data_IF_135244781975
#
_entry.id   IF_135244781975
#
_cell.length_a   1.000
_cell.length_b   1.000
_cell.length_c   1.000
_cell.angle_alpha   90.00
_cell.angle_beta   90.00
_cell.angle_gamma   90.00
#
_symmetry.space_group_name_H-M   'P 1'
#
loop_
_entity.id
_entity.type
_entity.pdbx_description
1 polymer ?
#
# COMPACT_ATOMS: atom_id res chain seq x y z
N UNK A 1 1.84 8.44 22.66
CA UNK A 1 0.28 8.27 22.75
C UNK A 1 -0.03 8.95 21.21
N UNK A 2 -0.98 7.94 21.10
CA UNK A 2 -1.22 8.46 19.07
C UNK A 2 -2.27 9.66 19.75
N UNK A 3 -1.55 10.49 19.00
CA UNK A 3 -2.52 11.96 18.37
C UNK A 3 -4.07 11.38 17.94
N UNK A 4 -5.15 11.84 18.02
CA UNK A 4 -6.39 11.67 17.83
C UNK A 4 -6.39 12.22 16.27
N UNK A 5 -6.93 11.07 15.32
CA UNK A 5 -6.94 11.16 14.29
C UNK A 5 -7.71 12.78 13.81
N UNK A 6 -8.71 12.84 14.93
CA UNK A 6 -8.83 14.86 14.97
C UNK A 6 -7.67 15.80 14.82
N UNK A 7 -6.26 14.99 14.74
CA UNK A 7 -5.55 16.04 14.66
C UNK A 7 -4.70 16.03 12.83
N UNK A 8 -4.71 15.13 12.40
CA UNK A 8 -4.53 14.79 10.85
C UNK A 8 -5.12 15.51 10.15
N UNK A 9 -3.91 16.39 9.05
CA UNK A 9 -4.81 17.27 8.01
C UNK A 9 -5.68 16.13 7.18
N UNK A 10 -6.87 17.03 6.71
CA UNK A 10 -7.96 16.18 6.23
C UNK A 10 -7.17 15.89 4.56
N UNK A 11 -8.01 14.58 3.84
CA UNK A 11 -7.15 14.21 3.19
C UNK A 11 -7.24 14.83 1.77
N UNK A 12 -6.19 15.42 1.03
CA UNK A 12 -6.66 16.12 0.00
C UNK A 12 -7.89 15.65 -1.12
N UNK A 13 -9.00 16.54 -1.24
CA UNK A 13 -9.54 15.64 -2.41
C UNK A 13 -8.85 15.96 -3.59
N UNK A 14 -8.54 15.00 -3.99
CA UNK A 14 -7.73 14.28 -5.57
C UNK A 14 -8.15 12.96 -6.11
N UNK A 15 -8.48 12.95 -7.72
CA UNK A 15 -8.44 11.45 -8.38
C UNK A 15 -7.39 10.89 -7.44
N UNK A 16 -7.74 9.50 -7.86
CA UNK A 16 -7.30 8.08 -6.69
C UNK A 16 -6.30 7.75 -7.95
N UNK A 17 -5.27 7.43 -7.68
CA UNK A 17 -4.29 6.18 -7.87
C UNK A 17 -4.10 5.35 -7.18
N UNK A 18 -4.48 3.97 -7.15
CA UNK A 18 -4.38 2.87 -6.77
C UNK A 18 -3.41 1.64 -6.75
N UNK A 19 -3.01 0.83 -5.54
CA UNK A 19 -2.46 -0.38 -5.91
C UNK A 19 -3.55 -1.36 -6.68
N UNK A 20 -2.64 -2.25 -7.24
CA UNK A 20 -3.54 -3.39 -8.08
C UNK A 20 -3.77 -4.34 -7.44
N UNK A 21 -4.14 -4.41 -6.49
CA UNK A 21 -4.98 -5.44 -5.51
C UNK A 21 -6.06 -5.23 -4.73
N UNK A 22 -6.27 -6.41 -3.46
CA UNK A 22 -7.78 -6.40 -2.83
C UNK A 22 -8.06 -4.86 -1.68
N UNK A 23 -6.90 -4.81 -1.57
CA UNK A 23 -6.08 -3.73 -0.85
C UNK A 23 -6.84 -2.11 -1.02
N UNK A 24 -5.89 -1.98 -2.01
CA UNK A 24 -6.62 -0.71 -3.01
C UNK A 24 -7.64 -0.95 -3.52
N UNK A 25 -8.65 -2.03 -3.75
CA UNK A 25 -9.74 -1.93 -4.17
C UNK A 25 -10.55 -1.99 -3.76
N UNK A 26 -10.57 -2.07 -2.22
CA UNK A 26 -11.15 -1.90 -0.99
C UNK A 26 -11.35 -0.14 -0.77
N UNK A 27 -10.02 0.34 -0.41
CA UNK A 27 -9.37 1.68 -0.25
C UNK A 27 -10.46 2.35 -1.08
N UNK A 28 -10.21 2.44 -2.44
CA UNK A 28 -11.19 2.75 -3.61
C UNK A 28 -12.40 2.69 -3.15
N UNK A 29 -13.31 2.02 -2.99
CA UNK A 29 -14.35 1.66 -2.36
C UNK A 29 -14.86 2.81 -1.48
N UNK A 30 -14.07 2.33 -0.20
CA UNK A 30 -14.36 3.11 0.53
C UNK A 30 -14.21 4.98 0.41
N UNK A 31 -12.93 5.57 -0.23
CA UNK A 31 -13.19 6.65 -0.55
C UNK A 31 -14.09 6.96 -1.91
N UNK A 32 -14.30 6.43 -2.68
CA UNK A 32 -15.42 6.78 -3.65
C UNK A 32 -17.03 7.07 -2.85
N UNK A 33 -16.81 6.36 -1.83
CA UNK A 33 -18.69 6.98 -1.11
C UNK A 33 -18.22 8.48 -0.26
N UNK A 34 -17.22 8.55 -0.87
CA UNK A 34 -16.71 9.58 0.14
C UNK A 34 -16.53 10.83 -1.41
N UNK A 35 -16.68 10.57 -2.40
CA UNK A 35 -16.84 10.94 -3.50
C UNK A 35 -15.87 11.16 -4.65
N UNK A 36 -14.83 10.32 -4.43
CA UNK A 36 -13.18 10.47 -4.60
C UNK A 36 -13.72 9.42 -5.81
N UNK A 37 -12.68 9.75 -6.73
CA UNK A 37 -12.76 8.96 -8.14
C UNK A 37 -11.66 8.60 -8.94
N UNK A 38 -11.58 7.15 -9.24
CA UNK A 38 -10.66 6.50 -9.86
C UNK A 38 -10.08 7.21 -10.73
N UNK A 39 -8.67 7.02 -11.19
CA UNK A 39 -7.75 7.98 -12.05
C UNK A 39 -6.70 7.09 -12.48
N UNK A 40 -6.10 6.04 -11.90
CA UNK A 40 -4.89 5.36 -12.03
C UNK A 40 -5.01 4.07 -11.25
N UNK A 41 -3.90 3.09 -11.97
CA UNK A 41 -3.81 2.01 -11.11
C UNK A 41 -2.61 1.39 -11.62
N UNK A 42 -1.46 1.31 -10.62
CA UNK A 42 0.03 1.16 -10.42
C UNK A 42 0.24 -0.17 -9.63
N UNK A 43 0.76 -1.05 -10.45
CA UNK A 43 1.15 -2.28 -10.17
C UNK A 43 2.37 -2.67 -9.63
N UNK A 44 3.35 -1.65 -9.32
CA UNK A 44 5.00 -1.17 -8.77
C UNK A 44 5.90 -1.62 -9.86
N UNK A 45 5.19 -1.16 -11.51
CA UNK A 45 5.99 -1.34 -12.20
C UNK A 45 5.83 -0.56 -13.36
N UNK A 46 4.15 -0.92 -13.61
CA UNK A 46 3.97 0.53 -14.18
C UNK A 46 2.73 1.14 -13.99
N UNK A 47 2.49 2.54 -14.01
CA UNK A 47 1.75 3.21 -13.64
C UNK A 47 0.85 3.66 -15.00
N UNK A 48 -0.44 3.35 -14.80
CA UNK A 48 -1.32 3.18 -15.61
C UNK A 48 -2.75 4.23 -15.38
N UNK A 49 -2.87 4.94 -16.55
CA UNK A 49 -3.53 5.96 -16.06
C UNK A 49 -4.95 6.45 -17.09
N UNK A 50 -5.90 7.49 -16.31
CA UNK A 50 -6.81 7.77 -17.26
C UNK A 50 -6.02 9.00 -17.70
N UNK A 51 -6.53 8.95 -20.08
CA UNK A 51 -6.24 9.57 -20.84
C UNK A 51 -6.61 11.04 -19.85
N UNK A 52 -5.27 12.20 -20.24
CA UNK A 52 -5.99 13.66 -19.65
C UNK A 52 -5.26 13.66 -17.91
N UNK A 53 -5.25 12.57 -17.39
CA UNK A 53 -5.10 13.24 -16.19
C UNK A 53 -3.41 12.98 -16.01
N UNK A 54 -2.92 14.10 -15.03
CA UNK A 54 -1.33 13.51 -14.70
C UNK A 54 -1.53 13.28 -13.20
N UNK A 55 -0.24 12.29 -13.14
CA UNK A 55 -0.08 11.79 -11.92
C UNK A 55 0.10 12.86 -10.58
N UNK A 56 0.75 14.00 -10.64
CA UNK A 56 0.72 15.13 -9.91
C UNK A 56 -0.18 15.43 -9.21
N UNK A 57 -1.66 15.26 -10.08
CA UNK A 57 -3.03 15.70 -9.57
C UNK A 57 -3.74 14.89 -8.56
N UNK A 58 -2.95 13.73 -8.77
CA UNK A 58 -3.87 12.45 -7.66
C UNK A 58 -3.21 12.09 -6.81
N UNK A 59 -3.99 11.28 -5.47
CA UNK A 59 -3.65 10.88 -4.20
C UNK A 59 -3.09 9.77 -4.43
N UNK A 60 -2.01 9.04 -4.43
CA UNK A 60 -2.06 7.30 -4.29
C UNK A 60 -2.09 6.95 -2.92
N UNK A 61 -3.05 5.83 -3.29
CA UNK A 61 -3.79 4.86 -1.72
C UNK A 61 -3.30 3.63 -2.19
N UNK A 62 -3.24 2.98 -0.59
CA UNK A 62 -2.24 1.86 -0.54
C UNK A 62 -0.88 1.55 -1.36
N UNK A 63 -0.25 2.84 -1.31
CA UNK A 63 1.33 3.16 -1.95
C UNK A 63 1.60 3.86 -0.69
N UNK A 64 3.15 3.43 -1.41
CA UNK A 64 4.08 4.34 -0.27
C UNK A 64 4.74 4.88 -1.91
N UNK A 65 4.81 6.23 -2.04
CA UNK A 65 5.08 7.41 -3.04
C UNK A 65 6.06 8.20 -2.64
N UNK A 66 7.58 8.20 -2.74
CA UNK A 66 8.31 9.34 -2.73
C UNK A 66 7.87 10.53 -3.51
N UNK A 67 7.28 10.73 -3.98
CA UNK A 67 7.08 12.11 -4.69
C UNK A 67 6.67 13.47 -4.39
N UNK A 68 7.36 14.70 -4.98
CA UNK A 68 7.00 16.26 -3.79
C UNK A 68 5.47 16.59 -4.24
N UNK A 69 5.21 16.54 -5.51
CA UNK A 69 3.73 16.35 -6.03
C UNK A 69 2.81 15.60 -5.70
N UNK A 70 2.94 14.19 -5.32
CA UNK A 70 1.77 13.53 -5.32
C UNK A 70 2.10 13.12 -3.95
N UNK A 71 0.97 13.38 -3.34
CA UNK A 71 0.38 12.89 -1.65
C UNK A 71 0.02 11.92 -1.81
N UNK A 72 0.77 11.13 -1.12
CA UNK A 72 0.25 9.22 -0.91
C UNK A 72 -0.17 8.68 0.55
N UNK A 73 -0.71 7.69 0.49
CA UNK A 73 -1.13 7.07 1.47
C UNK A 73 -0.80 5.52 1.88
N UNK A 74 0.13 5.69 2.45
CA UNK A 74 0.47 4.10 2.73
C UNK A 74 0.26 3.11 4.20
N UNK A 75 0.96 2.29 4.29
CA UNK A 75 1.52 1.71 5.66
C UNK A 75 2.54 0.89 5.53
N UNK A 76 3.74 0.80 4.66
CA UNK A 76 5.10 0.12 4.18
C UNK A 76 5.98 1.15 4.87
N UNK A 77 7.25 1.02 4.90
CA UNK A 77 7.92 1.34 6.33
C UNK A 77 8.86 2.32 5.75
N UNK A 78 9.16 2.84 4.71
CA UNK A 78 10.09 3.51 4.27
C UNK A 78 9.92 5.07 3.60
N UNK A 79 10.31 5.98 3.91
CA UNK A 79 10.19 7.67 3.76
C UNK A 79 11.18 8.38 3.40
N UNK A 80 10.78 8.96 2.01
CA UNK A 80 11.86 10.00 1.49
C UNK A 80 11.47 11.31 1.36
N UNK A 81 10.10 11.51 1.78
CA UNK A 81 9.52 12.86 2.09
C UNK A 81 8.64 13.09 2.84
N UNK A 82 8.45 13.06 3.71
CA UNK A 82 7.21 13.51 5.17
C UNK A 82 6.11 14.26 4.33
N UNK A 83 6.61 15.51 3.51
CA UNK A 83 5.55 16.32 3.29
C UNK A 83 4.20 15.68 2.41
N UNK A 84 4.57 14.98 1.87
CA UNK A 84 3.28 14.42 1.08
C UNK A 84 2.88 13.47 1.46
N UNK A 85 2.99 12.42 2.25
CA UNK A 85 2.29 11.61 2.79
C UNK A 85 1.96 11.08 4.33
N UNK A 86 1.19 10.51 4.29
CA UNK A 86 0.38 9.72 5.74
C UNK A 86 0.78 8.35 5.69
N UNK A 87 1.60 7.54 6.29
CA UNK A 87 2.59 6.70 7.15
C UNK A 87 2.18 6.26 8.43
N UNK A 88 1.29 5.06 8.98
CA UNK A 88 1.17 5.06 10.25
C UNK A 88 2.43 4.55 11.12
N UNK A 89 3.67 4.07 9.62
CA UNK A 89 4.76 3.74 10.59
C UNK A 89 5.23 5.09 11.29
N UNK A 90 5.20 6.35 10.31
CA UNK A 90 5.71 7.74 10.95
C UNK A 90 5.04 8.41 11.82
N UNK A 91 3.62 7.97 12.43
CA UNK A 91 2.97 8.38 12.96
C UNK A 91 3.48 7.82 14.57
N UNK A 92 3.83 6.40 14.63
CA UNK A 92 4.47 5.80 15.48
C UNK A 92 5.75 5.79 15.32
N UNK A 93 6.48 6.91 14.87
CA UNK A 93 7.79 6.62 14.86
C UNK A 93 8.64 5.35 14.66
N UNK A 94 7.87 4.85 13.91
CA UNK A 94 8.52 3.46 13.56
C UNK A 94 9.96 3.50 12.33
N UNK A 95 9.63 4.94 11.45
CA UNK A 95 10.61 4.69 10.51
C UNK A 95 11.37 5.69 10.64
N UNK A 96 12.54 5.56 11.26
CA UNK A 96 13.23 6.77 11.25
C UNK A 96 14.44 5.91 10.54
N UNK A 97 15.16 6.67 9.57
CA UNK A 97 16.02 6.42 8.45
C UNK A 97 17.61 6.28 9.09
N UNK A 98 17.42 6.38 11.01
CA UNK A 98 18.70 6.97 11.09
C UNK A 98 19.75 5.78 12.07
N UNK A 99 19.69 4.84 11.78
CA UNK A 99 20.20 3.42 12.58
C UNK A 99 19.42 2.38 11.92
N UNK A 100 20.37 1.78 10.96
CA UNK A 100 20.19 0.93 9.65
C UNK A 100 20.32 -0.44 10.23
N UNK A 101 20.93 -1.01 11.06
CA UNK A 101 21.07 -2.53 10.59
C UNK A 101 20.22 -3.54 12.04
N UNK A 102 20.42 -3.29 13.16
CA UNK A 102 19.45 -3.54 13.95
C UNK A 102 17.99 -2.76 14.33
N UNK A 103 18.09 -1.71 13.96
CA UNK A 103 16.69 -0.73 13.98
C UNK A 103 15.78 -1.04 12.93
N UNK A 104 16.30 -1.64 11.98
CA UNK A 104 15.34 -2.56 10.74
C UNK A 104 14.80 -3.30 11.11
N UNK A 105 15.78 -4.79 11.62
CA UNK A 105 15.19 -6.15 11.98
C UNK A 105 14.37 -5.44 13.02
N UNK A 106 13.90 -4.81 14.10
CA UNK A 106 13.02 -4.53 15.47
C UNK A 106 12.11 -3.65 14.53
N UNK A 107 12.33 -2.55 13.66
CA UNK A 107 11.44 -2.03 12.69
C UNK A 107 10.63 -2.84 11.74
N UNK A 108 11.25 -3.80 10.96
CA UNK A 108 9.87 -4.69 10.41
C UNK A 108 9.29 -5.56 11.26
N UNK A 109 9.51 -6.27 12.61
CA UNK A 109 8.76 -6.77 13.42
C UNK A 109 7.86 -5.42 13.94
N UNK A 110 7.92 -4.66 14.09
CA UNK A 110 7.23 -3.30 14.64
C UNK A 110 6.33 -2.97 13.39
N UNK A 111 6.79 -2.96 12.48
CA UNK A 111 5.90 -2.16 11.33
C UNK A 111 4.06 -2.24 11.33
N UNK A 112 3.40 -1.19 11.15
CA UNK A 112 2.16 -1.35 10.89
C UNK A 112 1.89 -2.70 10.05
N UNK A 113 1.06 -3.44 10.43
CA UNK A 113 0.47 -4.63 9.84
C UNK A 113 -1.27 -4.52 9.19
N UNK A 114 -1.56 -3.17 9.26
CA UNK A 114 -2.95 -2.92 9.11
C UNK A 114 -3.48 -2.61 8.04
N UNK A 115 -3.68 -3.18 7.08
CA UNK A 115 -4.28 -2.85 5.64
C UNK A 115 -4.61 -1.15 5.38
N UNK A 116 -4.61 -0.40 4.53
CA UNK A 116 -4.38 0.50 3.94
C UNK A 116 -6.46 0.78 4.36
N UNK A 117 -7.27 0.00 3.69
CA UNK A 117 -8.83 0.26 3.91
C UNK A 117 -8.70 -0.17 5.10
N UNK A 118 -8.51 -0.84 6.02
CA UNK A 118 -8.61 -0.38 7.46
C UNK A 118 -7.99 0.79 8.16
N UNK A 119 -7.17 1.20 7.30
CA UNK A 119 -6.33 2.49 8.23
C UNK A 119 -7.62 3.70 7.80
N UNK A 120 -7.53 3.75 6.82
CA UNK A 120 -8.61 4.59 6.15
C UNK A 120 -9.60 4.84 7.05
N UNK A 121 -10.43 3.94 7.57
CA UNK A 121 -11.48 3.93 9.03
C UNK A 121 -11.43 4.79 9.61
N UNK A 122 -10.24 4.41 9.99
CA UNK A 122 -9.31 5.10 11.69
C UNK A 122 -8.85 6.98 11.31
N UNK A 123 -8.09 6.94 9.99
CA UNK A 123 -7.85 7.92 9.56
C UNK A 123 -8.85 9.19 9.59
N UNK A 124 -10.02 8.57 8.63
CA UNK A 124 -10.99 9.53 8.76
C UNK A 124 -12.19 9.57 9.88
N UNK A 125 -11.79 9.18 10.67
CA UNK A 125 -12.78 8.41 11.93
C UNK A 125 -13.90 7.73 11.69
N UNK A 126 -13.92 7.39 10.91
CA UNK A 126 -15.13 6.67 10.14
C UNK A 126 -15.50 5.19 11.03
N UNK A 127 -16.78 5.02 11.61
CA UNK A 127 -16.52 3.66 12.15
C UNK A 127 -16.63 2.63 11.56
N UNK A 128 -15.87 1.58 11.80
CA UNK A 128 -15.96 0.13 11.52
C UNK A 128 -17.50 -0.62 11.30
N UNK A 129 -17.69 -1.62 10.24
CA UNK A 129 -18.65 -1.88 9.78
C UNK A 129 -18.74 -3.12 10.95
N UNK A 130 -20.46 -2.93 11.66
CA UNK A 130 -20.64 -4.00 12.47
C UNK A 130 -20.87 -5.23 12.15
N UNK A 131 -20.77 -5.31 11.01
CA UNK A 131 -21.16 -6.68 9.93
C UNK A 131 -19.70 -7.77 9.72
N UNK A 132 -19.63 -8.90 10.75
CA UNK A 132 -18.57 -9.55 10.98
C UNK A 132 -17.82 -10.31 9.35
N UNK A 133 -18.59 -10.09 8.37
CA UNK A 133 -17.96 -10.21 7.01
C UNK A 133 -17.37 -9.73 6.58
N UNK A 134 -17.85 -7.98 6.34
CA UNK A 134 -17.23 -6.48 6.46
C UNK A 134 -15.88 -6.33 6.79
N UNK A 135 -15.97 -6.51 8.32
CA UNK A 135 -15.17 -6.48 9.17
C UNK A 135 -13.74 -7.38 8.24
N UNK A 136 -14.22 -8.73 8.16
CA UNK A 136 -13.49 -10.05 7.75
C UNK A 136 -12.67 -9.07 6.17
N UNK A 137 -13.60 -9.15 5.30
CA UNK A 137 -13.12 -8.37 4.22
C UNK A 137 -11.82 -6.94 4.11
N UNK A 138 -11.91 -6.40 5.44
CA UNK A 138 -11.12 -5.53 5.36
C UNK A 138 -9.93 -6.11 6.25
N UNK A 139 -9.58 -6.91 7.18
CA UNK A 139 -8.87 -8.25 7.69
C UNK A 139 -7.80 -9.15 6.50
N UNK A 140 -8.98 -9.13 5.82
CA UNK A 140 -8.71 -10.31 4.41
C UNK A 140 -7.15 -9.57 3.62
N UNK A 141 -7.80 -7.84 3.60
CA UNK A 141 -6.89 -7.23 2.40
C UNK A 141 -5.82 -7.26 1.89
N UNK A 142 -4.98 -7.29 3.41
CA UNK A 142 -3.37 -7.47 3.35
C UNK A 142 -3.19 -8.27 4.29
N UNK A 143 -4.13 -9.59 4.69
CA UNK A 143 -3.60 -10.39 5.39
C UNK A 143 -3.09 -10.09 6.96
N UNK A 144 -3.90 -9.40 7.10
CA UNK A 144 -3.90 -8.89 8.53
C UNK A 144 -3.61 -10.11 9.44
N UNK A 145 -4.69 -11.21 9.60
CA UNK A 145 -5.28 -12.35 10.14
C UNK A 145 -3.51 -13.44 10.00
N UNK A 146 -2.79 -13.22 9.10
CA UNK A 146 -1.66 -14.07 9.04
C UNK A 146 -0.20 -13.66 9.61
N UNK A 147 -0.25 -12.04 9.72
CA UNK A 147 0.08 -10.97 10.79
C UNK A 147 0.20 -11.24 11.93
N UNK A 148 -1.14 -11.29 12.49
CA UNK A 148 -1.46 -11.70 13.78
C UNK A 148 -1.22 -13.16 14.07
N UNK A 149 -1.43 -14.34 13.06
CA UNK A 149 -0.92 -15.44 13.78
C UNK A 149 0.82 -15.75 13.49
N UNK A 150 1.36 -14.74 13.11
CA UNK A 150 3.15 -14.90 13.13
C UNK A 150 3.76 -13.77 14.12
N UNK A 151 3.17 -12.67 14.20
CA UNK A 151 3.32 -11.85 14.88
C UNK A 151 2.65 -10.82 15.99
N UNK A 152 1.69 -11.67 17.13
CA UNK A 152 0.88 -11.18 17.75
C UNK A 152 0.47 -10.04 18.42
N UNK A 153 1.69 -10.12 18.90
CA UNK A 153 2.29 -8.80 19.62
C UNK A 153 2.28 -7.79 19.61
N UNK A 154 2.66 -7.43 17.93
CA UNK A 154 2.77 -6.48 16.93
C UNK A 154 1.24 -5.55 16.95
N UNK A 155 0.63 -6.86 16.36
CA UNK A 155 -0.45 -6.82 15.86
C UNK A 155 -1.73 -6.13 16.72
N UNK A 156 -1.60 -7.11 17.99
CA UNK A 156 -1.98 -6.60 19.17
C UNK A 156 -1.95 -5.15 19.59
N UNK A 157 -0.27 -4.94 19.89
CA UNK A 157 -0.28 -3.02 19.95
C UNK A 157 -0.62 -2.38 19.01
N UNK A 158 -0.73 -2.59 17.44
CA UNK A 158 -1.55 -1.61 16.19
C UNK A 158 -2.85 -1.68 16.42
N UNK A 159 -3.56 -2.82 16.91
CA UNK A 159 -4.90 -2.48 16.67
C UNK A 159 -5.73 -1.85 18.08
N UNK A 160 -5.20 -2.66 19.37
CA UNK A 160 -5.30 -1.55 20.61
C UNK A 160 -4.98 -0.09 20.28
N UNK A 161 -3.82 0.22 19.56
CA UNK A 161 -3.54 2.02 19.68
C UNK A 161 -4.90 2.67 18.54
N UNK A 162 -5.41 1.98 17.76
CA UNK A 162 -6.44 2.22 16.85
C UNK A 162 -7.86 2.32 17.57
N UNK A 163 -8.04 1.33 18.79
CA UNK A 163 -9.13 1.38 19.24
C UNK A 163 -9.44 0.37 18.86
N UNK A 164 -9.12 -0.72 17.81
CA UNK A 164 -9.82 -1.73 16.98
C UNK A 164 -9.66 -3.13 18.37
N UNK A 165 -9.85 -3.13 19.18
CA UNK A 165 -9.91 -3.86 20.43
C UNK A 165 -11.23 -5.05 19.76
N UNK A 166 -12.06 -4.78 19.09
CA UNK A 166 -13.10 -5.95 18.35
C UNK A 166 -12.58 -6.86 17.93
N UNK A 167 -11.78 -5.97 16.53
CA UNK A 167 -11.11 -6.55 15.38
C UNK A 167 -9.73 -7.42 16.40
N UNK A 168 -9.20 -7.37 17.20
CA UNK A 168 -8.32 -8.39 18.02
C UNK A 168 -9.14 -9.24 19.03
N UNK A 169 -10.62 -8.70 19.00
CA UNK A 169 -11.00 -10.24 20.05
C UNK A 169 -11.47 -11.59 19.18
N UNK A 170 -12.04 -10.86 17.58
CA UNK A 170 -12.61 -11.99 17.04
C UNK A 170 -10.82 -11.91 16.01
N UNK A 171 -10.26 -11.84 15.74
CA UNK A 171 -8.82 -12.95 15.84
C UNK A 171 -8.34 -13.77 16.26
N UNK A 172 -8.35 -13.24 17.34
CA UNK A 172 -7.71 -14.67 18.47
C UNK A 172 -9.18 -15.04 18.67
N UNK A 173 -9.89 -15.53 18.97
CA UNK A 173 -11.02 -16.00 18.65
C UNK A 173 -11.34 -17.57 17.31
N UNK A 174 -10.57 -17.15 16.21
CA UNK A 174 -10.96 -17.39 14.87
C UNK A 174 -12.05 -17.13 14.60
N UNK A 175 -12.96 -16.22 14.84
CA UNK A 175 -14.07 -15.95 14.42
C UNK A 175 -14.53 -15.35 12.85
N UNK A 176 -13.30 -15.05 12.43
CA UNK A 176 -12.97 -14.97 10.84
C UNK A 176 -13.06 -16.12 10.10
N UNK A 177 -12.83 -16.91 10.59
CA UNK A 177 -12.47 -18.54 9.90
C UNK A 177 -13.57 -19.00 8.70
N UNK A 178 -14.62 -18.59 8.81
CA UNK A 178 -16.33 -19.08 8.06
C UNK A 178 -16.07 -17.73 6.99
N UNK A 179 -16.02 -16.71 7.01
CA UNK A 179 -15.68 -15.29 6.43
C UNK A 179 -15.07 -15.40 5.46
N UNK A 180 -13.96 -16.17 5.88
CA UNK A 180 -12.72 -16.01 5.00
C UNK A 180 -12.76 -16.82 3.79
N UNK A 181 -13.28 -18.08 4.40
CA UNK A 181 -13.83 -19.20 3.06
C UNK A 181 -15.02 -18.67 2.37
N UNK A 182 -15.97 -17.80 2.80
CA UNK A 182 -16.40 -17.10 1.89
C UNK A 182 -15.60 -15.70 0.56
N UNK A 183 -15.02 -15.39 0.95
CA UNK A 183 -13.52 -14.13 0.33
C UNK A 183 -13.12 -15.13 -0.53
N UNK A 184 -12.97 -16.22 0.07
CA UNK A 184 -11.74 -17.27 -0.98
C UNK A 184 -12.94 -17.49 -2.16
N UNK A 185 -14.27 -18.00 -1.91
CA UNK A 185 -14.82 -18.90 -2.76
C UNK A 185 -15.67 -17.78 -3.34
N UNK A 186 -15.56 -16.12 -2.86
CA UNK A 186 -16.10 -14.75 -4.41
C UNK A 186 -14.89 -14.76 -4.96
N UNK A 187 -13.88 -14.46 -4.19
CA UNK A 187 -12.69 -14.47 -5.42
C UNK A 187 -12.38 -15.37 -6.45
N UNK A 188 -12.61 -16.65 -6.33
CA UNK A 188 -12.32 -17.32 -7.46
C UNK A 188 -12.94 -17.57 -8.20
N UNK A 189 -14.44 -16.57 -7.97
CA UNK A 189 -15.39 -17.05 -9.41
C UNK A 189 -15.07 -15.87 -9.87
N UNK A 190 -13.81 -14.68 -9.40
CA UNK A 190 -13.79 -13.48 -10.40
C UNK A 190 -12.33 -13.71 -11.39
N UNK A 191 -11.55 -15.18 -11.26
CA UNK A 191 -10.42 -15.61 -11.72
C UNK A 191 -9.47 -15.59 -10.64
N UNK A 192 -9.86 -14.75 -9.40
CA UNK A 192 -8.34 -14.69 -8.34
C UNK A 192 -8.04 -15.88 -7.90
N UNK A 193 -7.07 -16.46 -7.24
CA UNK A 193 -6.27 -17.75 -6.85
C UNK A 193 -6.02 -17.31 -5.15
N UNK A 194 -7.09 -17.10 -4.81
CA UNK A 194 -6.48 -17.05 -3.38
C UNK A 194 -6.44 -18.14 -2.55
N UNK A 195 -5.63 -18.60 -1.43
CA UNK A 195 -5.81 -19.42 0.01
C UNK A 195 -5.82 -19.16 0.91
N UNK A 196 -6.96 -19.42 1.65
CA UNK A 196 -7.02 -19.10 2.73
C UNK A 196 -5.56 -18.79 4.23
N UNK A 197 -4.84 -19.10 3.51
CA UNK A 197 -3.31 -19.15 4.45
C UNK A 197 -2.48 -18.25 3.22
N UNK A 198 -2.67 -17.90 2.00
CA UNK A 198 -1.79 -16.63 1.56
C UNK A 198 -2.76 -16.07 0.48
N UNK A 199 -3.38 -15.32 1.20
CA UNK A 199 -4.29 -13.91 0.69
C UNK A 199 -3.50 -13.09 -0.46
N UNK A 200 -2.16 -12.98 -0.19
CA UNK A 200 -1.08 -12.12 -1.09
C UNK A 200 0.22 -12.88 -1.53
N UNK A 201 0.27 -13.07 -2.73
CA UNK A 201 0.03 -11.80 -4.07
C UNK A 201 -1.14 -12.12 -5.05
N UNK A 202 -2.49 -13.14 -4.66
CA UNK A 202 -2.83 -13.91 -5.53
C UNK A 202 -3.80 -12.79 -6.09
N UNK A 203 -4.01 -11.72 -5.20
CA UNK A 203 -4.99 -11.12 -5.21
C UNK A 203 -4.99 -10.21 -6.01
N UNK A 204 -4.17 -10.07 -6.81
CA UNK A 204 -3.28 -8.84 -7.99
C UNK A 204 -3.78 -8.80 -9.32
N UNK A 205 -4.31 -8.00 -10.06
CA UNK A 205 -4.62 -7.92 -10.92
C UNK A 205 -4.31 -6.98 -12.36
N UNK A 206 -4.27 -7.21 -13.08
CA UNK A 206 -3.44 -7.14 -14.19
C UNK A 206 -4.39 -5.09 -14.75
N UNK A 207 -3.87 -4.00 -14.85
CA UNK A 207 -4.28 -2.99 -14.71
C UNK A 207 -5.07 -2.66 -15.94
N UNK A 208 -4.81 -3.32 -16.87
CA UNK A 208 -4.91 -3.16 -18.55
C UNK A 208 -6.37 -4.05 -18.11
N UNK A 209 -6.98 -4.84 -17.15
CA UNK A 209 -7.93 -5.47 -17.18
C UNK A 209 -9.31 -4.90 -16.19
N UNK A 210 -8.77 -3.28 -15.87
CA UNK A 210 -9.39 -2.62 -14.69
C UNK A 210 -10.99 -2.60 -15.17
N UNK A 211 -11.45 -2.22 -16.36
CA UNK A 211 -12.51 -2.46 -17.28
C UNK A 211 -13.98 -3.73 -17.03
N UNK A 212 -12.82 -4.54 -16.94
CA UNK A 212 -13.24 -6.08 -16.64
C UNK A 212 -13.76 -6.42 -15.72
N UNK A 213 -13.09 -5.58 -14.05
CA UNK A 213 -13.39 -6.08 -13.09
C UNK A 213 -14.39 -5.58 -12.35
N UNK A 214 -15.53 -4.62 -13.33
CA UNK A 214 -16.34 -4.01 -12.98
C UNK A 214 -17.70 -4.77 -12.21
N UNK A 215 -17.56 -6.03 -12.46
CA UNK A 215 -18.38 -7.23 -12.33
C UNK A 215 -18.34 -7.42 -10.82
N UNK A 216 -16.86 -7.74 -10.48
CA UNK A 216 -16.30 -7.84 -9.37
C UNK A 216 -16.38 -6.65 -8.26
N UNK A 217 -16.14 -5.93 -8.82
CA UNK A 217 -16.48 -4.27 -7.76
C UNK A 217 -18.12 -4.39 -7.09
N UNK A 218 -19.07 -4.52 -8.17
CA UNK A 218 -20.32 -4.24 -7.79
C UNK A 218 -20.54 -5.53 -6.79
N UNK A 219 -20.04 -6.47 -6.99
CA UNK A 219 -20.10 -8.06 -5.48
C UNK A 219 -19.61 -7.17 -4.88
N UNK A 220 -18.22 -6.81 -4.40
CA UNK A 220 -17.54 -6.36 -3.28
C UNK A 220 -17.97 -5.11 -2.77
N UNK A 221 -18.59 -4.03 -3.33
CA UNK A 221 -19.29 -3.20 -2.96
C UNK A 221 -20.17 -3.64 -2.40
N UNK A 222 -21.20 -4.37 -2.82
CA UNK A 222 -22.46 -4.76 -1.90
C UNK A 222 -22.02 -5.55 -0.75
N UNK A 223 -21.15 -6.81 -0.95
CA UNK A 223 -20.85 -7.06 0.43
C UNK A 223 -20.40 -6.32 1.75
N UNK A 224 -19.35 -5.28 1.23
CA UNK A 224 -18.99 -4.23 2.08
C UNK A 224 -20.55 -3.11 2.46
N UNK A 225 -21.36 -2.88 1.76
CA UNK A 225 -22.58 -2.30 2.28
C UNK A 225 -22.43 -0.97 1.24
N UNK A 226 -21.28 -0.42 0.47
CA UNK A 226 -20.94 0.63 -0.48
C UNK A 226 -22.06 0.45 -1.62
N UNK A 227 -22.29 2.22 -1.88
CA UNK A 227 -22.91 1.91 -3.19
C UNK A 227 -22.57 1.10 -4.73
N UNK A 228 -23.45 0.79 -5.49
CA UNK A 228 -22.93 0.21 -7.00
C UNK A 228 -21.68 1.08 -7.27
N UNK A 229 -21.20 0.55 -7.98
CA UNK A 229 -20.13 0.61 -9.07
C UNK A 229 -20.89 0.67 -10.83
N UNK A 230 -20.93 2.07 -11.23
CA UNK A 230 -21.50 1.93 -12.86
C UNK A 230 -20.48 1.87 -13.51
N UNK A 231 -19.29 2.22 -13.72
CA UNK A 231 -18.67 2.32 -14.69
C UNK A 231 -16.87 2.34 -13.65
N UNK A 232 -16.18 1.97 -14.36
CA UNK A 232 -14.42 1.94 -14.56
C UNK A 232 -13.97 2.74 -15.66
N UNK A 233 -12.77 3.57 -15.18
CA UNK A 233 -11.88 4.29 -15.92
C UNK A 233 -11.28 3.77 -17.30
N UNK A 234 -11.37 3.91 -18.33
CA UNK A 234 -10.19 3.25 -18.95
C UNK A 234 -9.02 3.96 -18.67
N UNK A 235 -7.69 3.03 -18.26
CA UNK A 235 -6.27 3.35 -17.91
C UNK A 235 -5.78 3.35 -18.98
N UNK A 236 -4.34 3.59 -19.28
CA UNK A 236 -3.22 2.82 -20.06
C UNK A 236 -2.08 3.14 -19.59
N UNK A 237 -0.96 2.92 -19.67
CA UNK A 237 0.67 2.63 -19.66
C UNK A 237 0.81 4.45 -19.64
N UNK A 238 1.59 4.92 -18.80
CA UNK A 238 1.58 6.31 -18.67
C UNK A 238 3.19 6.44 -17.96
N UNK A 239 3.54 5.80 -17.10
CA UNK A 239 5.35 5.80 -16.71
C UNK A 239 5.18 3.97 -16.66
N UNK A 240 6.54 4.06 -16.96
CA UNK A 240 7.06 2.26 -16.91
C UNK A 240 8.33 2.63 -15.91
N UNK A 241 8.37 1.42 -15.23
CA UNK A 241 10.00 1.38 -14.28
C UNK A 241 10.00 -0.14 -14.26
N UNK A 242 11.37 0.05 -13.86
CA UNK A 242 12.24 -1.43 -13.13
C UNK A 242 11.60 -1.38 -11.85
N UNK A 243 11.67 -2.36 -11.16
CA UNK A 243 11.73 -3.04 -9.62
C UNK A 243 13.09 -3.56 -9.46
N UNK A 244 13.53 -2.74 -8.22
CA UNK A 244 14.82 -3.71 -7.84
C UNK A 244 14.38 -3.83 -5.87
N UNK A 245 15.19 -4.86 -6.14
CA UNK A 245 15.53 -5.20 -4.77
C UNK A 245 16.96 -4.87 -4.40
N UNK A 246 17.35 -4.08 -3.48
CA UNK A 246 18.29 -3.37 -2.40
C UNK A 246 18.09 -3.71 -0.92
N UNK A 247 19.38 -4.25 -1.16
CA UNK A 247 20.00 -4.39 0.57
C UNK A 247 20.37 -3.17 1.06
N UNK A 248 19.80 -2.56 2.02
CA UNK A 248 19.65 -1.93 2.98
C UNK A 248 21.05 -1.11 3.13
N UNK A 249 21.48 0.07 2.55
CA UNK A 249 22.24 1.47 2.59
C UNK A 249 21.71 2.67 2.81
N UNK A 250 22.55 3.25 3.85
CA UNK A 250 22.33 4.35 4.23
C UNK A 250 22.27 5.14 2.57
N UNK A 251 23.43 5.50 2.43
CA UNK A 251 23.80 5.75 1.26
C UNK A 251 22.78 5.80 -0.10
N UNK A 252 22.28 4.68 -0.48
CA UNK A 252 21.73 4.60 -1.39
C UNK A 252 20.09 5.09 -1.19
N UNK A 253 19.90 5.52 -0.12
CA UNK A 253 18.40 6.66 0.60
C UNK A 253 19.11 7.64 -0.07
N UNK A 254 19.64 8.05 0.59
CA UNK A 254 20.16 9.83 0.47
C UNK A 254 20.71 10.03 -1.16
N UNK A 255 21.05 9.06 -1.57
CA UNK A 255 21.52 9.03 -3.23
C UNK A 255 19.95 9.28 -3.70
N UNK A 256 19.58 8.37 -3.59
CA UNK A 256 17.94 8.26 -4.59
C UNK A 256 17.30 9.51 -4.15
N UNK A 257 16.84 10.13 -2.90
CA UNK A 257 15.93 10.84 -2.30
C UNK A 257 16.66 12.18 -2.93
N UNK A 258 17.96 12.61 -3.63
CA UNK A 258 18.68 13.59 -3.66
C UNK A 258 18.68 13.94 -5.10
N UNK A 259 18.78 12.68 -5.77
CA UNK A 259 18.54 12.88 -7.67
C UNK A 259 16.99 12.54 -8.41
N UNK A 260 16.08 12.01 -7.50
CA UNK A 260 14.59 11.77 -8.23
C UNK A 260 13.61 12.52 -8.13
N UNK A 261 14.04 14.37 -7.44
CA UNK A 261 13.17 14.93 -7.04
C UNK A 261 12.18 15.78 -8.16
N UNK A 262 11.84 15.17 -9.59
CA UNK A 262 11.28 16.44 -10.31
C UNK A 262 10.35 15.14 -11.59
N UNK A 263 10.87 14.19 -11.41
CA UNK A 263 9.87 13.51 -12.75
C UNK A 263 9.80 12.13 -12.65
N UNK A 264 10.66 11.35 -11.37
CA UNK A 264 10.46 9.71 -11.18
C UNK A 264 9.56 9.59 -10.18
N UNK A 265 8.40 8.59 -9.95
CA UNK A 265 7.75 8.24 -9.01
C UNK A 265 8.39 6.75 -8.40
N UNK A 266 9.07 7.08 -7.24
CA UNK A 266 9.62 6.38 -6.40
C UNK A 266 8.81 5.72 -5.66
N UNK A 267 8.33 4.39 -5.67
CA UNK A 267 7.75 3.46 -4.58
C UNK A 267 8.40 2.16 -3.96
N UNK A 268 8.33 2.18 -2.80
CA UNK A 268 9.14 1.63 -2.31
C UNK A 268 8.30 0.42 -1.15
N UNK A 269 9.29 -0.80 -0.38
CA UNK A 269 8.61 -2.05 0.21
C UNK A 269 9.33 -2.04 0.97
N UNK A 270 9.55 -2.39 2.23
CA UNK A 270 10.23 -3.50 2.89
C UNK A 270 9.86 -4.79 2.91
N UNK A 271 10.53 -5.76 2.14
CA UNK A 271 9.98 -7.05 2.09
C UNK A 271 10.62 -7.92 3.24
N UNK A 272 11.78 -7.60 3.78
CA UNK A 272 12.89 -8.47 4.78
C UNK A 272 13.18 -7.57 5.91
N UNK A 273 14.31 -8.27 6.64
CA UNK A 273 14.48 -7.26 7.36
C UNK A 273 15.78 -6.60 7.06
N UNK A 274 16.53 -6.78 6.14
CA UNK A 274 17.65 -6.05 5.53
C UNK A 274 17.37 -5.92 3.63
N UNK A 275 16.22 -5.62 3.43
CA UNK A 275 15.77 -6.06 2.15
C UNK A 275 14.65 -4.73 1.52
N UNK A 276 14.89 -3.89 0.66
CA UNK A 276 14.15 -2.97 0.65
C UNK A 276 13.63 -3.36 -1.33
N UNK A 277 12.70 -3.30 -1.55
CA UNK A 277 12.34 -2.57 -2.93
C UNK A 277 12.11 -1.92 -3.21
N UNK A 278 12.53 -0.82 -4.17
CA UNK A 278 12.15 0.60 -4.45
C UNK A 278 11.79 0.23 -6.38
N UNK A 279 11.23 0.89 -6.64
CA UNK A 279 10.56 0.55 -8.33
C UNK A 279 10.61 2.37 -8.55
N UNK A 280 11.67 2.68 -9.37
CA UNK A 280 11.80 3.65 -9.76
C UNK A 280 10.80 4.17 -11.46
N UNK A 281 10.17 4.62 -11.83
CA UNK A 281 9.21 4.90 -12.95
C UNK A 281 9.42 6.16 -13.87
N UNK A 282 9.51 6.37 -14.73
CA UNK A 282 9.80 7.02 -15.79
C UNK A 282 8.78 7.39 -17.19
N UNK A 283 9.10 8.23 -17.82
CA UNK A 283 7.66 8.54 -18.83
C UNK A 283 8.27 7.21 -19.89
N UNK A 284 7.15 6.76 -20.44
CA UNK A 284 7.42 5.80 -21.55
C UNK A 284 8.36 6.32 -22.78
N UNK A 285 8.56 8.03 -22.97
CA UNK A 285 9.09 8.30 -23.97
C UNK A 285 10.80 8.77 -23.53
N UNK A 286 11.00 8.54 -22.24
CA UNK A 286 12.77 8.71 -21.63
C UNK A 286 12.87 6.81 -21.34
N UNK A 287 12.61 6.57 -21.56
CA UNK A 287 13.14 5.01 -20.87
C UNK A 287 14.64 4.81 -21.60
N UNK A 288 14.95 5.54 -22.64
CA UNK A 288 16.17 5.62 -23.40
C UNK A 288 17.37 6.26 -22.88
N UNK A 289 17.36 7.31 -21.66
CA UNK A 289 17.76 8.43 -20.93
C UNK A 289 18.97 7.56 -20.26
N UNK A 290 19.94 7.77 -20.90
CA UNK A 290 21.79 7.44 -20.47
C UNK A 290 21.65 7.78 -19.26
N UNK A 291 21.65 8.73 -18.80
CA UNK A 291 21.98 9.31 -17.30
C UNK A 291 20.96 8.57 -16.01
N UNK A 292 19.74 8.65 -16.32
CA UNK A 292 18.72 7.93 -15.55
C UNK A 292 19.65 6.38 -15.00
N UNK A 293 19.52 5.84 -16.05
CA UNK A 293 20.30 4.19 -16.14
C UNK A 293 21.72 4.30 -15.46
N UNK A 294 22.41 5.28 -15.54
CA UNK A 294 23.65 5.36 -14.93
C UNK A 294 23.49 5.73 -13.32
N UNK A 295 22.53 6.99 -12.96
CA UNK A 295 22.52 7.37 -12.01
C UNK A 295 22.08 5.42 -10.60
N UNK A 296 21.01 4.80 -11.60
CA UNK A 296 20.13 3.69 -11.25
C UNK A 296 21.43 2.81 -10.47
N UNK A 297 22.47 2.25 -12.06
CA UNK A 297 23.27 1.92 -11.61
C UNK A 297 24.30 2.19 -10.86
N UNK A 298 24.92 3.13 -10.99
CA UNK A 298 25.74 4.14 -9.69
C UNK A 298 25.01 3.79 -7.53
N UNK A 299 23.91 3.69 -7.82
CA UNK A 299 22.95 2.93 -6.53
C UNK A 299 23.55 1.99 -6.63
N UNK A 300 23.32 0.96 -7.54
CA UNK A 300 23.02 -0.47 -7.46
C UNK A 300 24.40 -1.05 -6.78
N UNK A 301 25.58 -0.33 -7.71
CA UNK A 301 27.04 -0.93 -7.56
C UNK A 301 27.51 -0.42 -5.95
N UNK A 302 27.10 0.58 -5.08
CA UNK A 302 27.54 0.72 -3.91
C UNK A 302 27.80 -0.51 -3.58
N UNK A 303 29.09 -0.95 -2.56
CA UNK A 303 29.65 -1.90 -1.81
C UNK A 303 28.95 -2.74 -1.36
N UNK A 304 28.63 -4.23 -1.50
CA UNK A 304 28.11 -4.78 -0.42
C UNK A 304 28.75 -4.52 0.63
N UNK A 305 28.37 -3.76 2.11
CA UNK A 305 28.56 -3.85 3.18
C UNK A 305 29.01 -5.11 3.60
N UNK A 306 30.54 -5.52 4.32
CA UNK A 306 30.80 -6.09 4.60
C UNK A 306 30.41 -7.29 6.26
N UNK A 307 29.77 -8.36 5.93
CA UNK A 307 29.20 -8.56 7.48
C UNK A 307 29.95 -8.56 8.20
N UNK A 308 29.32 -7.45 9.15
CA UNK A 308 29.80 -7.26 10.36
C UNK A 308 29.98 -8.59 11.52
N UNK A 309 31.43 -9.12 11.52
CA UNK A 309 31.19 -10.36 11.96
C UNK A 309 29.94 -10.49 13.85
N UNK A 310 30.20 -11.82 13.57
CA UNK A 310 28.74 -11.76 14.47
C UNK A 310 29.32 -11.66 16.01
#
# INVERSE_FOLDING_TARGET
MLSSPKQLPPLPFRPLIIHNDLDGLLSYLFLREKGYELAGVYDLETLYMKPGVRPADCLAVDLDISHPLIPSIGHHFLLFSAESHINMNMLFGVSTPENVSERMKRAFVSKCPVPTALFLHWLTGTPLPADPLRQAWLVYADSLHESYRKYAPNVTRWLLAMGYGEILHRLSSDTYAPHFRHIVDVLSRFGFSPTTQKPFPQCRFSPSRLPSLLPFLQVLAREMGFRSVDNLPAVQPRLQGARYSLRFHPGVFEALGRKFREWELLSHSLVYHDQVEVTLLVPLSEQSDPVLWNAVRTCLSLPKTEKSPA
#
